data_IF_781138059458
#
_entry.id   IF_781138059458
#
_cell.length_a   1.000
_cell.length_b   1.000
_cell.length_c   1.000
_cell.angle_alpha   90.00
_cell.angle_beta   90.00
_cell.angle_gamma   90.00
#
_symmetry.space_group_name_H-M   'P 1'
#
loop_
_entity.id
_entity.type
_entity.pdbx_description
1 polymer ?
#
# COMPACT_ATOMS: atom_id res chain seq x y z
N UNK A 1 -18.36 -5.95 -38.69
CA UNK A 1 -16.94 -5.55 -38.21
C UNK A 1 -17.25 -4.50 -37.32
N UNK A 2 -17.70 -3.61 -37.60
CA UNK A 2 -18.16 -2.99 -36.40
C UNK A 2 -19.36 -2.92 -35.02
N UNK A 3 -20.18 -4.20 -35.00
CA UNK A 3 -20.77 -4.60 -33.86
C UNK A 3 -19.53 -5.45 -32.67
N UNK A 4 -18.59 -5.83 -33.44
CA UNK A 4 -17.36 -6.62 -32.90
C UNK A 4 -16.40 -5.31 -31.88
N UNK A 5 -16.64 -4.36 -32.62
CA UNK A 5 -15.55 -3.49 -31.61
C UNK A 5 -16.14 -2.98 -30.82
N UNK A 6 -17.31 -2.76 -30.91
CA UNK A 6 -18.49 -1.36 -30.32
C UNK A 6 -18.49 -3.01 -28.78
N UNK A 7 -18.54 -3.88 -28.90
CA UNK A 7 -18.52 -5.80 -28.11
C UNK A 7 -17.23 -5.42 -26.94
N UNK A 8 -16.22 -5.47 -27.76
CA UNK A 8 -15.25 -5.47 -27.19
C UNK A 8 -14.67 -4.43 -26.42
N UNK A 9 -15.29 -2.77 -26.59
CA UNK A 9 -14.97 -1.85 -26.11
C UNK A 9 -16.11 -1.57 -24.60
N UNK A 10 -17.38 -2.49 -24.62
CA UNK A 10 -18.01 -2.27 -23.66
C UNK A 10 -17.56 -3.38 -22.11
N UNK A 11 -16.97 -4.53 -23.39
CA UNK A 11 -16.68 -5.42 -21.90
C UNK A 11 -15.33 -5.47 -21.35
N UNK A 12 -14.22 -4.41 -22.20
CA UNK A 12 -13.28 -3.48 -21.36
C UNK A 12 -13.56 -2.58 -20.67
N UNK A 13 -14.54 -1.73 -21.18
CA UNK A 13 -15.47 -0.98 -19.80
C UNK A 13 -16.15 -1.04 -19.19
N UNK A 14 -16.52 -2.50 -18.86
CA UNK A 14 -16.88 -3.13 -17.62
C UNK A 14 -15.94 -3.83 -17.04
N UNK A 15 -14.62 -4.22 -17.43
CA UNK A 15 -13.66 -4.64 -16.60
C UNK A 15 -13.10 -3.77 -16.23
N UNK A 16 -12.69 -2.30 -16.67
CA UNK A 16 -11.94 -1.43 -16.19
C UNK A 16 -12.89 -0.98 -14.59
N UNK A 17 -14.22 -0.95 -15.02
CA UNK A 17 -15.12 -0.39 -13.76
C UNK A 17 -14.92 -1.09 -12.62
N UNK A 18 -15.06 -2.80 -13.26
CA UNK A 18 -14.70 -3.22 -11.98
C UNK A 18 -13.33 -3.07 -11.24
N UNK A 19 -12.51 -2.63 -11.94
CA UNK A 19 -11.11 -2.28 -11.72
C UNK A 19 -10.81 -1.31 -10.79
N UNK A 20 -11.83 -0.28 -10.53
CA UNK A 20 -12.00 0.72 -9.72
C UNK A 20 -12.67 0.67 -8.59
N UNK A 21 -12.61 -0.56 -8.50
CA UNK A 21 -13.65 -1.12 -7.01
C UNK A 21 -12.17 -1.33 -5.87
N UNK A 22 -11.61 -0.20 -6.06
CA UNK A 22 -10.50 -0.53 -4.69
C UNK A 22 -10.78 0.47 -3.98
N UNK A 23 -12.21 0.21 -3.07
CA UNK A 23 -12.51 1.24 -1.92
C UNK A 23 -11.36 0.96 -1.04
N UNK A 24 -10.42 0.04 -1.09
CA UNK A 24 -9.30 -0.52 -0.01
C UNK A 24 -8.00 0.49 -0.46
N UNK A 25 -7.33 0.10 0.80
CA UNK A 25 -6.03 0.65 0.67
C UNK A 25 -5.50 -0.49 -0.29
N UNK A 26 -4.40 0.52 -0.63
CA UNK A 26 -3.82 -0.15 -2.45
C UNK A 26 -2.70 -1.29 -1.22
N UNK A 27 -2.77 -2.13 -1.45
CA UNK A 27 -1.83 -3.81 -1.01
C UNK A 27 -0.38 -3.24 -0.57
N UNK A 28 0.08 -3.00 -2.45
CA UNK A 28 1.15 -2.42 -2.49
C UNK A 28 1.92 -1.60 -1.24
N UNK A 29 1.32 -0.52 -0.84
CA UNK A 29 1.48 0.14 0.24
C UNK A 29 1.12 -0.14 1.64
N UNK A 30 0.47 -1.01 1.84
CA UNK A 30 0.90 -2.08 2.98
C UNK A 30 1.78 -2.58 2.85
N UNK A 31 2.14 -3.36 2.22
CA UNK A 31 3.79 -4.19 1.87
C UNK A 31 5.06 -2.87 2.93
N UNK A 32 4.68 -1.67 1.29
CA UNK A 32 5.83 -0.68 1.81
C UNK A 32 5.79 -0.24 3.50
N UNK A 33 4.93 -0.47 3.73
CA UNK A 33 4.51 -0.18 5.27
C UNK A 33 4.96 -1.24 6.55
N UNK A 34 4.56 -1.93 5.97
CA UNK A 34 4.70 -3.23 6.66
C UNK A 34 6.96 -3.40 6.36
N UNK A 35 7.36 -2.88 5.67
CA UNK A 35 8.54 -3.31 5.33
C UNK A 35 9.40 -2.36 6.41
N UNK A 36 8.61 -0.93 6.57
CA UNK A 36 9.03 0.35 7.18
C UNK A 36 9.36 -0.52 8.75
N UNK A 37 8.13 -0.78 9.42
CA UNK A 37 8.30 -1.64 10.71
C UNK A 37 9.02 -2.95 11.04
N UNK A 38 8.76 -3.94 9.82
CA UNK A 38 9.20 -5.53 10.03
C UNK A 38 10.71 -5.73 9.40
N UNK A 39 10.82 -5.27 8.21
CA UNK A 39 11.89 -5.60 7.12
C UNK A 39 13.21 -5.03 7.77
N UNK A 40 14.29 -5.67 6.72
CA UNK A 40 15.64 -4.52 7.11
C UNK A 40 15.48 -3.58 6.50
N UNK A 41 16.77 -2.06 6.74
CA UNK A 41 16.79 -1.24 6.20
C UNK A 41 16.77 -1.33 4.44
N UNK A 42 17.26 -2.57 3.84
CA UNK A 42 17.53 -2.97 2.57
C UNK A 42 16.12 -3.16 2.05
N UNK A 43 16.06 -3.82 2.38
CA UNK A 43 14.37 -4.70 2.13
C UNK A 43 13.41 -3.35 1.95
N UNK A 44 13.16 -2.76 3.20
CA UNK A 44 12.27 -1.43 2.60
C UNK A 44 13.04 -0.11 1.42
N UNK A 45 14.33 0.07 1.51
CA UNK A 45 14.37 1.01 0.60
C UNK A 45 14.33 0.24 -0.88
N UNK A 46 14.65 -1.07 -1.01
CA UNK A 46 14.69 -1.85 -2.36
C UNK A 46 12.82 -1.98 -2.87
N UNK A 47 11.69 -1.40 -1.46
CA UNK A 47 10.47 -1.74 -1.66
C UNK A 47 9.88 -0.53 -2.55
N UNK A 48 11.18 0.82 -2.49
CA UNK A 48 10.75 2.05 -3.12
C UNK A 48 11.65 2.37 -4.32
N UNK A 49 11.84 1.53 -4.82
CA UNK A 49 12.96 1.24 -6.13
C UNK A 49 11.84 1.73 -7.68
N UNK A 50 10.98 1.23 -7.58
CA UNK A 50 10.10 1.55 -8.28
C UNK A 50 9.57 2.87 -8.41
N UNK A 51 9.56 3.52 -7.48
CA UNK A 51 8.61 4.89 -7.48
C UNK A 51 9.48 6.13 -7.73
N UNK A 52 11.14 5.58 -8.05
CA UNK A 52 12.33 6.93 -8.30
C UNK A 52 12.18 7.50 -7.69
N UNK A 53 12.68 7.09 -6.13
CA UNK A 53 12.15 8.61 -5.72
C UNK A 53 13.80 9.18 -5.47
N UNK A 54 13.78 10.76 -5.06
CA UNK A 54 14.92 11.80 -5.01
C UNK A 54 15.54 11.14 -3.76
N UNK A 55 16.93 11.55 -3.85
CA UNK A 55 18.13 11.41 -2.70
C UNK A 55 17.37 12.20 -1.80
N UNK A 56 17.07 13.70 -1.26
CA UNK A 56 16.18 13.92 -0.42
C UNK A 56 14.78 12.96 0.16
N UNK A 57 14.18 12.55 -0.87
CA UNK A 57 13.58 10.99 -0.16
C UNK A 57 13.94 9.94 0.08
N UNK A 58 15.45 9.67 0.02
CA UNK A 58 15.92 8.91 0.29
C UNK A 58 16.32 8.92 1.57
N UNK A 59 17.07 10.25 1.85
CA UNK A 59 17.41 10.56 3.01
C UNK A 59 16.42 10.65 4.51
N UNK A 60 15.15 11.08 3.60
CA UNK A 60 14.40 11.16 5.08
C UNK A 60 13.34 9.98 5.48
N UNK A 61 13.15 9.37 4.08
CA UNK A 61 12.50 7.79 4.32
C UNK A 61 13.91 6.77 5.42
N UNK A 62 15.17 7.25 5.08
CA UNK A 62 16.09 6.76 5.90
C UNK A 62 16.19 7.05 7.58
N UNK A 63 15.99 8.19 7.53
CA UNK A 63 15.84 8.78 8.91
C UNK A 63 14.66 7.58 9.54
N UNK A 64 13.62 8.23 9.22
CA UNK A 64 11.92 7.80 9.49
C UNK A 64 12.36 6.22 9.62
N UNK A 65 13.29 4.79 8.78
CA UNK A 65 13.44 3.67 8.61
C UNK A 65 14.43 3.76 11.04
N UNK A 66 15.60 4.50 10.54
CA UNK A 66 16.14 4.47 11.62
C UNK A 66 15.40 4.91 13.54
N UNK A 67 14.55 5.91 13.05
CA UNK A 67 13.82 5.68 14.15
C UNK A 67 12.79 4.87 14.47
N UNK A 68 12.27 4.31 13.74
CA UNK A 68 11.67 3.08 14.03
C UNK A 68 11.67 2.06 14.39
N UNK A 69 13.26 1.17 13.97
CA UNK A 69 14.07 0.49 14.26
C UNK A 69 14.46 0.78 15.79
N UNK A 70 14.22 1.82 15.85
CA UNK A 70 14.54 2.00 18.04
C UNK A 70 13.23 1.73 18.53
N UNK A 71 12.05 0.99 18.02
CA UNK A 71 11.19 0.56 18.64
C UNK A 71 11.25 -0.73 18.81
N UNK A 72 10.79 -1.25 20.63
CA UNK A 72 10.66 -2.61 20.76
C UNK A 72 9.72 -3.44 19.53
N UNK A 73 10.46 -4.83 19.62
CA UNK A 73 9.08 -5.72 18.74
C UNK A 73 7.83 -5.23 18.76
N UNK A 74 7.47 -5.51 20.29
CA UNK A 74 6.13 -5.26 20.52
C UNK A 74 5.50 -3.75 19.96
N UNK A 75 5.95 -2.83 20.46
CA UNK A 75 5.64 -1.34 19.83
C UNK A 75 5.49 -1.33 18.80
N UNK A 76 6.44 -2.07 17.92
CA UNK A 76 6.18 -2.19 16.17
C UNK A 76 4.93 -3.11 16.05
N UNK A 77 5.02 -4.01 16.68
CA UNK A 77 3.34 -5.07 16.76
C UNK A 77 2.33 -4.15 17.26
N UNK A 78 2.18 -2.99 18.46
CA UNK A 78 1.04 -2.57 18.30
C UNK A 78 0.81 -1.45 17.66
N UNK A 79 2.01 -0.82 16.83
CA UNK A 79 1.70 0.55 15.92
C UNK A 79 1.26 0.10 14.46
N UNK A 80 1.40 -1.50 14.40
CA UNK A 80 0.56 -2.03 13.41
C UNK A 80 -0.32 -3.32 13.56
N UNK A 81 -0.83 -2.67 14.49
CA UNK A 81 -1.92 -3.56 14.87
C UNK A 81 -3.11 -1.82 14.81
N UNK A 82 -2.47 -0.85 15.38
CA UNK A 82 -3.53 0.36 15.03
C UNK A 82 -3.79 0.94 14.01
N UNK A 83 -2.59 0.91 12.94
CA UNK A 83 -2.54 0.80 11.67
C UNK A 83 -3.84 -0.38 10.75
N UNK A 84 -4.00 -1.36 11.19
CA UNK A 84 -4.76 -2.14 10.37
C UNK A 84 -6.03 -1.49 10.94
N UNK A 85 -6.36 -1.69 12.17
CA UNK A 85 -7.44 -0.82 12.72
C UNK A 85 -7.77 0.56 12.27
N UNK A 86 -7.22 0.95 11.30
CA UNK A 86 -7.47 2.36 11.15
C UNK A 86 -7.72 1.58 9.71
N UNK A 87 -6.98 0.88 8.73
CA UNK A 87 -7.60 0.55 7.47
C UNK A 87 -8.72 -0.60 7.15
N UNK A 88 -9.07 -1.06 8.15
CA UNK A 88 -10.57 -1.48 8.31
C UNK A 88 -11.32 -1.01 8.96
N UNK A 89 -11.39 0.48 9.39
CA UNK A 89 -12.42 1.42 10.04
C UNK A 89 -13.20 1.53 8.98
N UNK A 90 -14.60 1.99 9.37
CA UNK A 90 -15.98 2.58 8.22
C UNK A 90 -15.07 3.82 7.97
N UNK A 91 -14.43 4.74 8.72
CA UNK A 91 -13.74 5.90 8.19
C UNK A 91 -12.81 5.85 7.09
N UNK A 92 -11.89 4.74 7.21
CA UNK A 92 -11.13 4.23 5.43
C UNK A 92 -12.05 3.36 4.46
N UNK A 93 -12.68 3.32 4.49
CA UNK A 93 -13.79 2.81 3.67
C UNK A 93 -13.56 1.27 3.49
N UNK A 94 -13.26 0.77 4.54
CA UNK A 94 -13.61 -0.88 4.84
C UNK A 94 -14.83 -1.33 5.04
N UNK A 95 -15.25 -2.52 4.17
CA UNK A 95 -16.07 -3.05 5.09
C UNK A 95 -15.49 -3.91 6.18
N UNK A 96 -16.71 -4.20 7.00
CA UNK A 96 -15.95 -5.01 8.36
C UNK A 96 -15.37 -6.53 7.97
N UNK A 97 -14.39 -6.71 8.41
CA UNK A 97 -13.80 -8.34 8.45
C UNK A 97 -15.02 -9.20 8.40
N UNK A 98 -15.24 -10.05 7.84
CA UNK A 98 -16.52 -11.30 7.75
C UNK A 98 -16.16 -12.28 8.60
#
# INVERSE_FOLDING_TARGET
MKLTVALALVTLALCCYSATASSGVCPVFLDIVNKLFTGTFREYLQSLQPYHPTEAMIEAVSELKGLVNLLSPEHKATVLQLMGNIVFSKECGGLPPK
#
